data_IF_352336335248
#
_entry.id   IF_352336335248
#
_cell.length_a   1.000
_cell.length_b   1.000
_cell.length_c   1.000
_cell.angle_alpha   90.00
_cell.angle_beta   90.00
_cell.angle_gamma   90.00
#
_symmetry.space_group_name_H-M   'P 1'
#
loop_
_entity.id
_entity.type
_entity.pdbx_description
1 polymer ?
#
# COMPACT_ATOMS: atom_id res chain seq x y z
N UNK A 1 24.51 13.26 7.16
CA UNK A 1 23.56 14.48 7.39
C UNK A 1 22.76 13.39 8.95
N UNK A 2 23.53 13.16 9.94
CA UNK A 2 23.32 12.03 10.86
C UNK A 2 23.89 12.65 12.01
N UNK A 3 24.98 12.83 12.35
CA UNK A 3 25.81 12.95 13.23
C UNK A 3 25.62 14.22 13.97
N UNK A 4 25.40 15.63 13.06
CA UNK A 4 25.23 16.95 13.55
C UNK A 4 23.48 16.73 14.55
N UNK A 5 23.03 15.84 14.24
CA UNK A 5 21.32 15.52 15.20
C UNK A 5 21.58 14.93 16.16
N UNK A 6 22.22 14.23 16.18
CA UNK A 6 22.89 13.06 17.45
C UNK A 6 23.61 14.00 18.33
N UNK A 7 24.29 14.33 18.00
CA UNK A 7 24.97 15.67 19.14
C UNK A 7 24.27 16.26 19.84
N UNK A 8 23.22 17.17 19.03
CA UNK A 8 21.92 18.03 19.93
C UNK A 8 20.78 17.35 20.49
N UNK A 9 20.50 15.85 20.01
CA UNK A 9 19.32 15.21 20.45
C UNK A 9 19.63 13.67 20.64
N UNK A 10 20.78 13.48 21.70
CA UNK A 10 21.22 12.20 21.68
C UNK A 10 20.30 10.69 22.04
N UNK A 11 19.31 11.19 22.24
CA UNK A 11 17.98 10.14 22.45
C UNK A 11 17.25 10.40 21.43
N UNK A 12 17.64 10.88 20.30
CA UNK A 12 16.48 10.95 18.77
C UNK A 12 16.53 9.79 18.22
N UNK A 13 18.20 8.74 17.75
CA UNK A 13 18.52 7.60 17.50
C UNK A 13 17.12 6.78 18.23
N UNK A 14 17.35 6.53 19.86
CA UNK A 14 16.26 5.66 20.07
C UNK A 14 14.96 5.83 19.74
N UNK A 15 14.22 7.33 20.30
CA UNK A 15 13.04 7.87 19.47
C UNK A 15 12.55 7.21 18.55
N UNK A 16 13.59 7.45 17.47
CA UNK A 16 13.30 7.34 16.03
C UNK A 16 13.28 5.88 16.03
N UNK A 17 13.98 5.02 16.21
CA UNK A 17 14.26 3.55 15.97
C UNK A 17 13.32 3.18 16.89
N UNK A 18 12.29 3.37 17.91
CA UNK A 18 11.45 2.71 18.67
C UNK A 18 10.31 3.02 17.65
N UNK A 19 9.85 4.28 17.21
CA UNK A 19 9.00 4.72 16.31
C UNK A 19 8.73 3.56 15.24
N UNK A 20 9.67 3.72 14.20
CA UNK A 20 9.85 2.59 13.27
C UNK A 20 9.66 0.93 13.99
N UNK A 21 10.05 0.80 15.15
CA UNK A 21 8.75 -0.35 15.15
C UNK A 21 7.96 -0.71 15.78
N UNK A 22 7.55 0.23 16.42
CA UNK A 22 5.67 0.59 16.70
C UNK A 22 5.35 0.34 14.53
N UNK A 23 6.06 1.35 13.75
CA UNK A 23 5.51 1.70 12.83
C UNK A 23 5.24 -0.14 11.88
N UNK A 24 6.38 -0.69 12.31
CA UNK A 24 6.72 -1.99 11.42
C UNK A 24 5.66 -2.86 11.63
N UNK A 25 5.18 -2.50 13.54
CA UNK A 25 4.35 -3.61 14.35
C UNK A 25 2.80 -2.99 13.26
N UNK A 26 2.52 -2.22 13.37
CA UNK A 26 1.32 -1.56 13.24
C UNK A 26 1.59 -2.11 11.35
N UNK A 27 2.41 -2.32 10.67
CA UNK A 27 2.30 -2.74 9.55
C UNK A 27 2.17 -4.62 9.02
N UNK A 28 2.70 -4.96 10.28
CA UNK A 28 2.19 -6.28 10.44
C UNK A 28 1.17 -6.53 10.29
N UNK A 29 0.04 -6.28 11.09
CA UNK A 29 -1.50 -6.34 11.64
C UNK A 29 -2.01 -6.14 10.38
N UNK A 30 -1.31 -4.43 9.76
CA UNK A 30 -2.20 -4.16 8.58
C UNK A 30 -2.01 -5.08 7.20
N UNK A 31 -0.99 -6.22 7.25
CA UNK A 31 -0.53 -7.02 6.22
C UNK A 31 -1.48 -7.87 6.26
N UNK A 32 -1.69 -8.27 7.57
CA UNK A 32 -2.80 -9.76 7.93
C UNK A 32 -3.65 -9.86 7.61
N UNK A 33 -4.75 -8.51 7.98
CA UNK A 33 -5.78 -7.53 7.73
C UNK A 33 -5.93 -7.68 6.14
N UNK A 34 -5.42 -7.09 5.32
CA UNK A 34 -5.27 -7.50 3.85
C UNK A 34 -5.24 -8.71 3.40
N UNK A 35 -4.55 -9.25 4.18
CA UNK A 35 -4.18 -10.95 3.28
C UNK A 35 -5.78 -11.70 2.95
N UNK A 36 -6.34 -11.50 5.17
CA UNK A 36 -7.96 -11.92 5.05
C UNK A 36 -8.76 -11.34 4.22
N UNK A 37 -8.71 -10.21 3.69
CA UNK A 37 -9.37 -8.92 2.94
C UNK A 37 -9.30 -9.80 1.77
N UNK A 38 -8.09 -10.10 1.13
CA UNK A 38 -7.87 -10.11 -0.36
C UNK A 38 -8.04 -11.82 -0.88
N UNK A 39 -8.38 -12.54 0.03
CA UNK A 39 -9.32 -14.34 -0.07
C UNK A 39 -10.60 -14.02 -0.71
N UNK A 40 -11.12 -13.00 -0.34
CA UNK A 40 -12.85 -12.52 -0.55
C UNK A 40 -12.58 -11.91 -1.81
N UNK A 41 -11.42 -11.02 -1.75
CA UNK A 41 -11.31 -10.64 -3.57
C UNK A 41 -10.74 -11.01 -4.73
N UNK A 42 -9.80 -11.98 -4.24
CA UNK A 42 -8.80 -12.82 -5.41
C UNK A 42 -9.56 -13.82 -5.97
N UNK A 43 -10.56 -13.89 -6.45
CA UNK A 43 -11.54 -15.58 -7.26
C UNK A 43 -10.42 -16.26 -8.41
N UNK A 44 -9.50 -15.61 -8.81
CA UNK A 44 -8.45 -16.01 -10.03
C UNK A 44 -7.17 -15.70 -9.83
N UNK A 45 -6.17 -16.46 -10.37
CA UNK A 45 -4.78 -16.58 -9.84
C UNK A 45 -4.16 -15.07 -10.26
N UNK A 46 -3.25 -14.22 -9.69
CA UNK A 46 -2.99 -12.95 -10.54
C UNK A 46 -4.67 -12.10 -10.53
N UNK A 47 -5.57 -12.25 -10.14
CA UNK A 47 -6.63 -10.76 -10.24
C UNK A 47 -6.93 -10.68 -9.25
N UNK A 48 -7.24 -9.77 -9.24
CA UNK A 48 -8.45 -8.51 -7.86
C UNK A 48 -10.08 -7.92 -8.30
N UNK A 49 -10.74 -8.46 -7.56
CA UNK A 49 -12.38 -7.51 -7.60
C UNK A 49 -12.04 -5.99 -8.11
N UNK A 50 -12.31 -5.33 -9.42
CA UNK A 50 -12.71 -3.85 -9.00
C UNK A 50 -13.07 -3.29 -8.29
N UNK A 51 -14.61 -4.38 -8.41
CA UNK A 51 -15.78 -3.95 -7.82
C UNK A 51 -15.76 -4.20 -5.71
N UNK A 52 -14.99 -4.98 -5.87
CA UNK A 52 -14.52 -5.35 -4.01
C UNK A 52 -13.71 -4.49 -4.08
N UNK A 53 -13.17 -3.69 -4.37
CA UNK A 53 -11.97 -2.57 -4.37
C UNK A 53 -13.14 -1.46 -4.04
N UNK A 54 -13.92 -0.81 -4.96
CA UNK A 54 -14.43 -0.27 -4.86
C UNK A 54 -15.16 -0.09 -4.22
N UNK A 55 -15.67 -0.90 -3.42
CA UNK A 55 -16.27 -1.26 -1.83
C UNK A 55 -16.17 -0.36 -0.88
N UNK A 56 -14.44 -0.58 -1.06
CA UNK A 56 -13.61 0.08 -0.18
C UNK A 56 -13.21 1.18 0.26
N UNK A 57 -13.14 2.17 1.13
CA UNK A 57 -12.34 3.42 1.25
C UNK A 57 -11.03 3.73 0.48
N UNK A 58 -11.04 4.60 0.31
CA UNK A 58 -9.70 5.10 -0.74
C UNK A 58 -7.92 4.23 0.28
N UNK A 59 -8.34 4.77 1.26
CA UNK A 59 -6.98 4.16 2.09
C UNK A 59 -7.02 2.75 1.99
N UNK A 60 -8.18 2.41 2.53
CA UNK A 60 -7.86 0.52 2.27
C UNK A 60 -7.54 0.24 0.54
N UNK A 61 -8.18 0.94 -0.53
CA UNK A 61 -8.01 0.25 -1.60
C UNK A 61 -6.64 0.51 -2.20
N UNK A 62 -5.56 1.39 -1.28
CA UNK A 62 -4.14 1.27 -1.32
C UNK A 62 -3.69 0.24 -0.94
N UNK A 63 -3.95 0.34 0.38
CA UNK A 63 -3.41 -0.99 1.44
C UNK A 63 -3.64 -2.56 0.60
N UNK A 64 -4.99 -2.73 0.21
CA UNK A 64 -4.90 -3.94 -0.49
C UNK A 64 -4.79 -3.78 -1.88
N UNK A 65 -4.35 -3.03 -2.61
CA UNK A 65 -3.62 -2.47 -3.96
C UNK A 65 -2.01 -3.22 -3.72
N UNK A 66 -1.13 -2.46 -2.80
CA UNK A 66 0.28 -2.71 -2.43
C UNK A 66 0.14 -4.23 -2.03
N UNK A 67 -0.66 -4.64 -1.17
CA UNK A 67 -0.20 -6.12 -0.69
C UNK A 67 -0.82 -6.88 -1.51
N UNK A 68 -1.43 -6.81 -2.68
CA UNK A 68 -1.66 -7.64 -3.88
C UNK A 68 -0.77 -7.42 -4.16
N UNK A 69 -0.21 -6.59 -4.91
CA UNK A 69 1.22 -6.48 -5.72
C UNK A 69 2.52 -6.81 -4.99
N UNK A 70 2.61 -6.96 -3.40
CA UNK A 70 3.81 -7.37 -2.87
C UNK A 70 3.41 -9.15 -3.19
N UNK A 71 2.45 -9.35 -2.86
CA UNK A 71 2.09 -11.08 -3.23
C UNK A 71 2.49 -11.58 -4.26
N UNK A 72 2.22 -11.07 -5.35
CA UNK A 72 2.13 -11.13 -6.69
C UNK A 72 3.50 -10.85 -6.95
N UNK A 73 4.59 -10.15 -6.21
CA UNK A 73 6.20 -9.60 -6.58
C UNK A 73 6.40 -9.11 -7.80
N UNK A 74 5.57 -8.37 -7.62
CA UNK A 74 5.42 -7.15 -8.82
C UNK A 74 5.99 -6.20 -7.81
N UNK A 75 7.46 -5.28 -8.86
CA UNK A 75 7.73 -3.96 -7.78
C UNK A 75 6.97 -2.97 -7.62
N UNK A 76 6.94 -2.58 -6.46
CA UNK A 76 6.33 -1.89 -5.73
C UNK A 76 6.05 -0.17 -6.48
N UNK A 77 4.81 -0.17 -7.01
CA UNK A 77 4.58 1.24 -7.97
C UNK A 77 4.79 2.36 -6.86
N UNK A 78 5.45 3.61 -7.15
CA UNK A 78 4.84 4.83 -6.47
C UNK A 78 4.42 5.43 -6.53
N UNK A 79 3.84 6.24 -5.32
CA UNK A 79 2.81 6.84 -4.55
C UNK A 79 1.95 7.18 -5.41
N UNK A 80 2.51 8.09 -6.92
CA UNK A 80 1.89 8.43 -8.42
C UNK A 80 1.03 7.47 -8.68
N UNK A 81 1.80 6.44 -9.28
CA UNK A 81 1.41 5.47 -9.74
C UNK A 81 0.60 4.60 -8.94
N UNK A 82 0.38 4.31 -7.91
CA UNK A 82 -1.30 3.77 -7.23
C UNK A 82 -1.94 4.75 -7.23
N UNK A 83 -1.97 5.86 -6.89
CA UNK A 83 -3.07 7.48 -7.30
C UNK A 83 -3.83 6.93 -8.91
N UNK A 84 -2.85 6.87 -9.39
CA UNK A 84 -3.49 6.66 -10.74
C UNK A 84 -3.98 5.27 -10.94
N UNK A 85 -3.47 4.26 -10.55
CA UNK A 85 -4.19 2.91 -10.37
C UNK A 85 -6.08 3.56 -9.76
N UNK A 86 -5.74 3.82 -8.56
CA UNK A 86 -7.07 4.38 -8.29
C UNK A 86 -7.63 5.15 -8.84
N UNK A 87 -7.47 5.87 -9.42
CA UNK A 87 -8.12 6.48 -10.63
C UNK A 87 -8.69 5.85 -11.86
N UNK A 88 -8.56 5.03 -12.04
CA UNK A 88 -8.48 4.03 -13.19
C UNK A 88 -9.58 2.85 -12.74
N UNK A 89 -9.70 2.46 -11.13
CA UNK A 89 -10.85 2.16 -10.54
C UNK A 89 -12.12 2.69 -10.27
N UNK A 90 -11.70 4.21 -10.16
CA UNK A 90 -13.16 5.04 -10.17
C UNK A 90 -13.44 5.38 -11.91
N UNK A 91 -12.96 5.01 -12.57
CA UNK A 91 -12.83 5.48 -14.11
C UNK A 91 -14.50 4.02 -14.57
N UNK A 92 -15.07 4.68 -15.70
CA UNK A 92 -16.19 4.18 -16.65
C UNK A 92 -15.32 3.04 -17.52
N UNK A 93 -16.06 1.74 -17.38
CA UNK A 93 -15.61 0.44 -17.78
C UNK A 93 -14.29 1.23 -19.32
N UNK A 94 -15.18 1.93 -20.25
CA UNK A 94 -14.87 1.95 -21.16
C UNK A 94 -13.91 3.61 -21.34
N UNK A 95 -13.21 3.81 -20.07
CA UNK A 95 -11.61 4.72 -20.29
C UNK A 95 -10.44 3.49 -20.46
N UNK A 96 -10.88 3.44 -22.00
CA UNK A 96 -9.19 3.26 -22.24
C UNK A 96 -8.24 4.07 -22.40
N UNK A 97 -7.06 4.24 -21.58
CA UNK A 97 -5.88 4.70 -21.93
C UNK A 97 -5.14 5.19 -22.96
N UNK A 98 -5.73 5.64 -23.98
CA UNK A 98 -4.76 6.05 -24.69
C UNK A 98 -3.57 6.28 -24.32
N UNK A 99 -2.28 5.64 -24.69
CA UNK A 99 -0.72 5.54 -24.64
C UNK A 99 -0.71 6.53 -25.57
N UNK A 100 -0.23 7.87 -26.18
CA UNK A 100 -0.13 8.98 -26.87
C UNK A 100 1.97 8.75 -26.97
#
# INVERSE_FOLDING_TARGET
>A
MLPSLLERWPSFGQTASRSASLCAEQQGLLDETCDERLESLCGKPACISVSGLNAASPAWQRALLRRWLELNKVAMPGTRQLTQIQQMLAARPDAQPHIV
#
